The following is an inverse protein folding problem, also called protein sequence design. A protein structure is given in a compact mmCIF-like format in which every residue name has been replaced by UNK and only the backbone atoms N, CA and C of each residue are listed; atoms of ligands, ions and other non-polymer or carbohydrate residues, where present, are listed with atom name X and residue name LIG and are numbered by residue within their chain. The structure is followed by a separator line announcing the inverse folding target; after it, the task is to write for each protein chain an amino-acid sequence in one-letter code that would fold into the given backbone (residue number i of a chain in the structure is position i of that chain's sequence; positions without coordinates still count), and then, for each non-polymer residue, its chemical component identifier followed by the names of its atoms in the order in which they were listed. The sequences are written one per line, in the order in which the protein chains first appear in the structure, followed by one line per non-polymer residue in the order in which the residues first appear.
data_IF_107701795628
#
_entry.id   IF_107701795628
#
_cell.length_a   1.000
_cell.length_b   1.000
_cell.length_c   1.000
_cell.angle_alpha   90.00
_cell.angle_beta   90.00
_cell.angle_gamma   90.00
#
_symmetry.space_group_name_H-M   'P 1'
#
loop_
_entity.id
_entity.type
_entity.pdbx_description
1 polymer ?
#
# COMPACT_ATOMS: atom_id res chain seq x y z
N UNK A 1 3.90 -14.25 1.25
CA UNK A 1 2.55 -14.11 2.50
C UNK A 1 4.16 -13.10 3.75
N UNK A 2 4.70 -14.13 4.17
CA UNK A 2 5.22 -13.23 5.32
C UNK A 2 6.20 -12.52 5.00
N UNK A 3 6.88 -12.02 4.51
CA UNK A 3 7.59 -10.26 4.45
C UNK A 3 6.63 -9.36 3.80
N UNK A 4 5.42 -9.43 3.28
CA UNK A 4 4.27 -8.06 3.73
C UNK A 4 4.10 -8.32 5.00
N UNK A 5 3.58 -8.83 6.01
CA UNK A 5 3.42 -9.30 7.20
C UNK A 5 4.36 -8.04 7.90
N UNK A 6 5.96 -8.75 7.73
CA UNK A 6 6.54 -8.35 8.48
C UNK A 6 6.78 -7.25 8.07
N UNK A 7 6.94 -6.22 6.90
CA UNK A 7 7.17 -4.84 6.61
C UNK A 7 6.29 -4.22 7.04
N UNK A 8 4.88 -4.64 6.94
CA UNK A 8 3.48 -3.36 6.75
C UNK A 8 2.87 -3.76 8.21
N UNK A 9 2.75 -4.49 8.98
CA UNK A 9 2.71 -5.41 10.23
C UNK A 9 3.36 -5.01 11.93
N UNK A 10 4.87 -5.96 11.14
CA UNK A 10 6.05 -5.72 12.42
C UNK A 10 6.81 -5.17 12.73
N UNK A 11 6.85 -3.78 11.61
CA UNK A 11 7.89 -2.88 11.39
C UNK A 11 7.06 -1.43 11.45
N UNK A 12 7.77 -0.58 12.78
CA UNK A 12 8.72 -1.31 14.18
C UNK A 12 8.08 -2.11 14.58
N UNK A 13 9.05 -2.94 15.11
CA UNK A 13 8.68 -4.66 15.67
C UNK A 13 8.73 -3.96 17.52
N UNK A 14 7.76 -2.73 17.74
CA UNK A 14 7.62 -2.34 19.14
C UNK A 14 6.09 -2.99 19.39
N UNK A 15 6.15 -4.70 20.14
CA UNK A 15 5.32 -4.87 20.44
C UNK A 15 4.94 -4.93 21.94
N UNK A 16 4.30 -5.00 23.06
CA UNK A 16 4.67 -4.66 24.34
C UNK A 16 4.31 -6.33 24.93
N UNK A 17 3.05 -7.17 24.01
CA UNK A 17 2.77 -8.50 24.08
C UNK A 17 2.25 -9.33 22.86
N UNK A 18 2.20 -10.53 23.17
CA UNK A 18 1.64 -11.34 21.82
C UNK A 18 0.16 -10.70 21.39
N UNK A 19 -0.91 -10.77 22.27
CA UNK A 19 -1.98 -9.89 22.03
C UNK A 19 -2.08 -8.84 21.10
N UNK A 20 -1.35 -7.94 21.40
CA UNK A 20 -1.30 -7.26 20.35
C UNK A 20 -0.72 -7.13 19.19
N UNK A 21 -0.26 -8.17 18.85
CA UNK A 21 0.44 -8.72 17.94
C UNK A 21 -1.27 -9.52 16.91
N UNK A 22 -1.61 -10.60 17.78
CA UNK A 22 -2.69 -10.84 17.50
C UNK A 22 -3.80 -9.97 16.37
N UNK A 23 -3.76 -9.17 17.69
CA UNK A 23 -5.21 -7.77 17.53
C UNK A 23 -4.55 -7.73 16.03
N UNK A 24 -3.30 -6.95 15.93
CA UNK A 24 -2.93 -6.05 14.50
C UNK A 24 -2.62 -6.94 13.35
N UNK A 25 -2.70 -8.55 13.51
CA UNK A 25 -2.55 -8.93 12.67
C UNK A 25 -4.04 -9.69 12.40
N UNK A 26 -4.78 -9.54 12.85
CA UNK A 26 -6.30 -10.04 12.56
C UNK A 26 -6.93 -8.55 11.74
N UNK A 27 -6.53 -7.24 11.94
CA UNK A 27 -7.39 -6.59 11.50
C UNK A 27 -6.51 -6.06 9.89
N UNK A 28 -4.94 -6.57 10.00
CA UNK A 28 -4.46 -6.19 8.87
C UNK A 28 -5.27 -7.19 7.68
N UNK A 29 -5.33 -8.32 8.24
CA UNK A 29 -6.41 -9.61 7.46
C UNK A 29 -7.73 -9.12 6.65
N UNK A 30 -7.92 -8.58 7.88
CA UNK A 30 -9.58 -8.24 7.13
C UNK A 30 -9.76 -6.79 6.50
N UNK A 31 -8.94 -6.12 6.32
CA UNK A 31 -8.12 -4.62 5.86
C UNK A 31 -8.06 -5.35 4.23
N UNK A 32 -6.69 -6.40 4.28
CA UNK A 32 -6.39 -7.10 3.44
C UNK A 32 -7.48 -7.64 2.38
N UNK A 33 -7.97 -8.73 2.99
CA UNK A 33 -8.84 -9.40 2.42
C UNK A 33 -10.29 -8.55 1.51
N UNK A 34 -10.48 -7.39 2.52
CA UNK A 34 -11.71 -6.37 1.92
C UNK A 34 -11.23 -5.41 0.90
N UNK A 35 -9.52 -5.44 1.11
CA UNK A 35 -8.66 -4.45 -0.33
C UNK A 35 -8.29 -5.43 -1.25
N UNK A 36 -7.87 -6.60 -1.62
CA UNK A 36 -7.34 -7.80 -2.06
C UNK A 36 -8.82 -7.92 -3.21
N UNK A 37 -8.44 -7.23 -4.35
CA UNK A 37 -9.04 -7.70 -6.12
C UNK A 37 -7.97 -8.94 -5.61
N UNK A 38 -9.55 -9.82 -6.46
CA UNK A 38 -8.79 -11.09 -7.18
C UNK A 38 -7.40 -11.08 -7.84
N UNK A 39 -5.98 -10.75 -7.42
CA UNK A 39 -4.84 -11.12 -7.75
C UNK A 39 -4.51 -12.01 -8.74
N UNK A 40 -4.81 -11.63 -9.92
CA UNK A 40 -4.26 -12.85 -11.18
C UNK A 40 -2.67 -12.39 -10.95
N UNK A 41 -2.12 -13.78 -10.78
CA UNK A 41 -0.70 -13.51 -10.71
C UNK A 41 0.07 -13.27 -12.51
N UNK A 42 -0.52 -13.31 -13.22
CA UNK A 42 0.21 -12.62 -14.41
C UNK A 42 -0.40 -11.14 -14.78
N UNK A 43 0.73 -10.30 -14.04
CA UNK A 43 1.01 -9.17 -14.00
C UNK A 43 1.28 -8.96 -15.82
N UNK A 44 0.88 -8.51 -16.63
CA UNK A 44 0.81 -8.33 -17.88
C UNK A 44 1.37 -6.94 -18.16
N UNK A 45 2.30 -7.31 -19.40
CA UNK A 45 2.85 -5.10 -19.73
C UNK A 45 1.69 -4.33 -19.57
N UNK A 46 0.28 -4.80 -20.02
CA UNK A 46 -0.33 -3.76 -20.09
C UNK A 46 -0.90 -3.09 -18.89
N UNK A 47 -1.07 -4.21 -17.73
CA UNK A 47 -1.03 -3.82 -15.95
C UNK A 47 0.23 -2.70 -15.99
N UNK A 48 1.06 -2.88 -16.67
CA UNK A 48 2.45 -2.32 -16.51
C UNK A 48 2.27 -0.88 -16.89
N UNK A 49 1.80 -0.93 -18.03
CA UNK A 49 0.93 0.64 -18.96
C UNK A 49 0.37 1.10 -18.27
N UNK A 50 -1.11 0.54 -17.64
CA UNK A 50 -1.98 1.10 -16.85
C UNK A 50 -1.30 1.85 -15.16
N UNK A 51 -0.26 0.70 -14.80
CA UNK A 51 -0.06 1.75 -13.57
C UNK A 51 1.28 2.52 -13.96
N UNK A 52 1.87 2.08 -15.15
CA UNK A 52 2.63 3.97 -15.30
C UNK A 52 1.84 4.86 -15.59
N UNK A 53 0.93 5.15 -16.37
CA UNK A 53 0.18 5.91 -16.89
C UNK A 53 -1.17 6.59 -15.02
N UNK A 54 -1.22 5.96 -14.53
CA UNK A 54 -2.21 6.29 -12.96
C UNK A 54 -0.66 6.67 -12.29
N UNK A 55 0.51 6.46 -11.93
CA UNK A 55 1.21 7.28 -11.69
C UNK A 55 2.42 8.76 -11.99
N UNK A 56 1.57 9.03 -13.34
CA UNK A 56 2.12 10.31 -14.14
C UNK A 56 0.52 11.07 -13.47
N UNK A 57 -0.33 10.62 -13.87
CA UNK A 57 -1.51 11.26 -13.65
C UNK A 57 -1.52 11.93 -11.95
N UNK A 58 -1.06 11.01 -10.96
CA UNK A 58 -0.71 11.04 -9.34
C UNK A 58 -0.08 12.07 -9.73
N UNK A 59 0.78 12.21 -9.82
CA UNK A 59 2.16 13.31 -9.94
C UNK A 59 1.62 14.79 -10.74
N UNK A 60 0.86 15.18 -11.44
CA UNK A 60 0.17 16.12 -11.82
C UNK A 60 -0.58 16.62 -10.84
N UNK A 61 -1.67 15.88 -9.66
CA UNK A 61 -2.32 16.39 -8.84
C UNK A 61 -1.30 17.36 -7.39
N UNK A 62 0.07 16.59 -7.34
CA UNK A 62 0.85 17.45 -6.54
C UNK A 62 1.68 18.55 -6.71
N UNK A 63 1.41 19.20 -7.73
CA UNK A 63 2.21 20.81 -7.35
C UNK A 63 1.20 21.71 -7.18
N UNK A 64 1.73 22.02 -6.24
CA UNK A 64 1.40 23.65 -5.33
C UNK A 64 1.11 24.62 -6.55
N UNK A 65 0.27 25.20 -6.48
CA UNK A 65 0.16 26.74 -7.40
C UNK A 65 1.06 27.61 -6.86
N UNK A 66 2.28 28.25 -7.89
CA UNK A 66 3.26 28.70 -7.88
C UNK A 66 2.94 30.38 -8.08
N UNK A 67 3.11 30.74 -6.53
CA UNK A 67 3.11 31.94 -5.67
C UNK A 67 3.86 32.62 -6.69
N UNK A 68 2.55 33.64 -7.53
CA UNK A 68 3.38 34.49 -8.25
C UNK A 68 4.37 35.90 -7.10
N UNK A 69 5.32 35.95 -7.76
CA UNK A 69 6.81 36.89 -7.14
C UNK A 69 6.11 38.22 -7.72
N UNK A 70 5.77 39.28 -6.83
CA UNK A 70 5.81 40.42 -6.71
C UNK A 70 7.00 41.14 -6.61
#
# INVERSE_FOLDING_TARGET
YFSVIQRKVLTPNDFSDLAEIESRLAAFERRYEQAAAPFEWHFTRDDLALLMKKLADNRTTSSPPERGVA
#
